data_IF_787326472116
#
_entry.id   IF_787326472116
#
_cell.length_a   1.000
_cell.length_b   1.000
_cell.length_c   1.000
_cell.angle_alpha   90.00
_cell.angle_beta   90.00
_cell.angle_gamma   90.00
#
_symmetry.space_group_name_H-M   'P 1'
#
loop_
_entity.id
_entity.type
_entity.pdbx_description
1 polymer ?
#
# COMPACT_ATOMS: atom_id res chain seq x y z
N UNK A 1 -25.66 0.28 -24.81
CA UNK A 1 -25.01 1.40 -25.59
C UNK A 1 -24.64 2.97 -24.57
N UNK A 2 -25.33 3.30 -23.36
CA UNK A 2 -24.92 3.93 -22.39
C UNK A 2 -23.92 3.59 -21.11
N UNK A 3 -23.55 2.68 -20.75
CA UNK A 3 -22.53 2.66 -20.16
C UNK A 3 -20.69 3.03 -20.62
N UNK A 4 -20.44 3.12 -22.40
CA UNK A 4 -19.45 3.09 -22.81
C UNK A 4 -18.99 4.88 -23.07
N UNK A 5 -20.49 5.56 -22.85
CA UNK A 5 -20.94 7.10 -22.93
C UNK A 5 -20.72 7.35 -21.59
N UNK A 6 -21.20 6.67 -20.43
CA UNK A 6 -21.05 7.22 -18.77
C UNK A 6 -19.54 7.25 -18.42
N UNK A 7 -18.68 6.07 -19.05
CA UNK A 7 -17.32 6.00 -18.49
C UNK A 7 -16.38 6.99 -19.44
N UNK A 8 -16.81 7.01 -20.66
CA UNK A 8 -15.69 7.60 -21.61
C UNK A 8 -15.71 9.22 -21.06
N UNK A 9 -16.75 9.86 -20.87
CA UNK A 9 -16.99 11.52 -20.66
C UNK A 9 -16.25 11.96 -19.19
N UNK A 10 -16.39 11.22 -18.72
CA UNK A 10 -15.51 11.41 -17.09
C UNK A 10 -14.08 11.47 -17.25
N UNK A 11 -13.55 10.14 -17.79
CA UNK A 11 -12.67 9.59 -18.37
C UNK A 11 -11.66 10.39 -18.98
N UNK A 12 -12.07 11.10 -20.74
CA UNK A 12 -11.83 12.01 -21.38
C UNK A 12 -11.63 13.49 -20.15
N UNK A 13 -12.48 14.03 -19.71
CA UNK A 13 -12.38 15.08 -18.86
C UNK A 13 -11.12 15.02 -17.76
N UNK A 14 -11.20 14.17 -17.14
CA UNK A 14 -10.09 13.82 -16.06
C UNK A 14 -8.77 13.68 -17.16
N UNK A 15 -8.22 13.24 -18.27
CA UNK A 15 -7.46 13.36 -19.17
C UNK A 15 -6.79 14.93 -19.76
N UNK A 16 -8.08 15.54 -19.81
CA UNK A 16 -7.89 16.81 -20.55
C UNK A 16 -7.81 17.53 -19.30
N UNK A 17 -8.57 17.97 -18.18
CA UNK A 17 -7.95 18.72 -17.38
C UNK A 17 -6.48 18.36 -16.74
N UNK A 18 -6.05 17.10 -16.25
CA UNK A 18 -4.88 16.24 -16.19
C UNK A 18 -3.41 17.00 -17.19
N UNK A 19 -3.94 17.10 -18.62
CA UNK A 19 -2.48 17.47 -19.39
C UNK A 19 -2.93 18.63 -19.38
N UNK A 20 -3.75 19.35 -19.75
CA UNK A 20 -4.20 20.71 -19.86
C UNK A 20 -3.99 21.99 -18.99
N UNK A 21 -4.48 21.65 -17.65
CA UNK A 21 -5.07 22.41 -16.14
C UNK A 21 -3.26 22.37 -15.61
N UNK A 22 -3.27 20.59 -15.23
CA UNK A 22 -1.76 20.81 -14.03
C UNK A 22 -0.45 20.05 -14.91
N UNK A 23 0.02 20.80 -16.14
CA UNK A 23 1.01 20.42 -16.81
C UNK A 23 1.94 19.02 -16.25
N UNK A 24 0.93 18.21 -15.98
CA UNK A 24 1.90 17.00 -15.61
C UNK A 24 2.21 16.04 -17.05
N UNK A 25 3.30 15.57 -16.70
CA UNK A 25 4.25 14.75 -17.50
C UNK A 25 2.92 13.35 -17.48
N UNK A 26 2.44 13.10 -18.99
CA UNK A 26 1.92 11.63 -19.36
C UNK A 26 2.64 10.59 -18.59
N UNK A 27 1.59 10.12 -18.22
CA UNK A 27 1.79 9.09 -17.00
C UNK A 27 2.78 7.69 -17.79
N UNK A 28 4.32 7.67 -17.15
CA UNK A 28 4.73 7.20 -17.75
C UNK A 28 5.12 5.40 -17.62
N UNK A 29 5.25 4.82 -18.00
CA UNK A 29 4.57 3.41 -17.71
C UNK A 29 6.23 3.03 -17.42
N UNK A 30 6.17 2.20 -16.42
CA UNK A 30 7.51 1.79 -15.80
C UNK A 30 8.01 0.54 -16.89
N UNK A 31 9.33 0.63 -16.99
CA UNK A 31 10.07 -0.79 -17.38
C UNK A 31 9.41 -2.01 -17.36
N UNK A 32 9.41 -2.89 -18.24
CA UNK A 32 8.27 -4.38 -17.82
C UNK A 32 9.52 -4.91 -16.91
N UNK A 33 10.91 -4.85 -16.90
CA UNK A 33 12.12 -5.75 -16.16
C UNK A 33 11.43 -5.10 -14.44
N UNK A 34 11.09 -3.39 -14.47
CA UNK A 34 10.92 -3.38 -12.70
C UNK A 34 9.40 -4.02 -12.61
N UNK A 35 8.50 -3.43 -13.46
CA UNK A 35 6.95 -4.26 -13.39
C UNK A 35 6.95 -5.82 -12.53
N UNK A 36 7.94 -6.91 -13.53
CA UNK A 36 8.17 -7.90 -13.11
C UNK A 36 8.33 -8.16 -12.28
N UNK A 37 9.51 -7.03 -11.61
CA UNK A 37 10.36 -7.43 -10.12
C UNK A 37 9.72 -6.88 -9.05
N UNK A 38 8.83 -5.37 -9.26
CA UNK A 38 9.33 -4.83 -8.23
C UNK A 38 7.05 -4.89 -7.83
N UNK A 39 6.47 -5.52 -9.09
CA UNK A 39 5.04 -5.28 -8.81
C UNK A 39 4.53 -6.68 -7.92
N UNK A 40 4.93 -7.48 -8.26
CA UNK A 40 4.23 -8.61 -7.64
C UNK A 40 4.70 -8.53 -6.07
N UNK A 41 5.75 -8.17 -5.46
CA UNK A 41 6.24 -7.76 -4.41
C UNK A 41 5.06 -7.20 -3.75
N UNK A 42 4.95 -5.76 -4.25
CA UNK A 42 3.72 -4.45 -3.88
C UNK A 42 2.31 -5.01 -3.74
N UNK A 43 2.02 -6.19 -4.47
CA UNK A 43 0.87 -6.73 -4.16
C UNK A 43 1.06 -7.60 -2.82
N UNK A 44 1.54 -8.51 -2.97
CA UNK A 44 1.90 -9.14 -1.36
C UNK A 44 2.06 -8.65 -0.93
N UNK A 45 2.75 -7.09 -0.45
CA UNK A 45 2.98 -6.02 0.67
C UNK A 45 1.73 -5.86 0.83
N UNK A 46 0.43 -5.06 0.39
CA UNK A 46 -0.37 -5.02 0.63
C UNK A 46 -1.47 -6.21 1.03
N UNK A 47 -1.50 -7.42 0.64
CA UNK A 47 -2.03 -8.73 1.32
C UNK A 47 -1.42 -8.82 2.75
N UNK A 48 -0.64 -8.54 2.57
CA UNK A 48 0.30 -8.84 4.39
C UNK A 48 -0.28 -7.49 5.10
N UNK A 49 -0.01 -6.42 4.61
CA UNK A 49 -0.48 -5.24 5.55
C UNK A 49 -2.31 -5.15 6.06
N UNK A 50 -2.96 -6.17 5.11
CA UNK A 50 -4.57 -6.05 5.90
C UNK A 50 -4.26 -7.35 7.00
N UNK A 51 -3.33 -8.24 7.04
CA UNK A 51 -3.11 -8.98 8.27
C UNK A 51 -2.89 -8.50 8.88
N UNK A 52 -1.90 -7.86 8.83
CA UNK A 52 -0.48 -7.26 9.87
C UNK A 52 0.04 -6.05 9.68
N UNK A 53 -0.70 -4.59 10.04
CA UNK A 53 -0.93 -3.55 9.31
C UNK A 53 0.65 -3.06 10.06
N UNK A 54 1.78 -2.63 9.48
CA UNK A 54 3.41 -2.34 9.60
C UNK A 54 2.71 -0.80 10.68
N UNK A 55 3.69 -0.26 11.57
CA UNK A 55 4.15 0.98 11.92
C UNK A 55 3.91 2.10 10.57
N UNK A 56 3.15 3.21 10.85
CA UNK A 56 3.09 4.29 9.69
C UNK A 56 4.72 4.35 9.02
N UNK A 57 4.50 4.90 7.88
CA UNK A 57 5.23 5.71 7.54
C UNK A 57 4.85 6.30 6.40
N UNK A 58 5.35 7.84 6.38
CA UNK A 58 5.26 8.65 5.56
C UNK A 58 6.10 8.32 3.91
N UNK A 59 7.31 7.15 4.00
CA UNK A 59 8.05 6.96 2.76
C UNK A 59 8.29 5.43 3.13
N UNK A 60 8.44 4.74 2.03
CA UNK A 60 8.53 3.09 1.68
C UNK A 60 8.99 2.72 0.59
N UNK A 61 9.30 3.51 -0.51
CA UNK A 61 10.61 3.58 -1.44
C UNK A 61 11.78 2.69 -1.12
N UNK A 62 12.20 2.80 0.15
CA UNK A 62 13.54 2.26 0.72
C UNK A 62 13.58 1.01 0.39
N UNK A 63 12.21 0.36 0.82
CA UNK A 63 12.03 -1.15 1.19
C UNK A 63 12.16 -2.04 0.02
N UNK A 64 12.50 -1.58 -1.13
CA UNK A 64 12.82 -1.66 -2.57
C UNK A 64 14.67 -1.78 -2.86
N UNK A 65 15.38 -1.61 -2.35
CA UNK A 65 16.44 -0.85 -2.97
C UNK A 65 17.34 -2.74 -3.19
N UNK A 66 16.97 -3.55 -1.62
CA UNK A 66 17.60 -4.76 -2.37
C UNK A 66 17.24 -5.49 -2.84
N UNK A 67 15.94 -5.65 -3.53
CA UNK A 67 15.08 -6.30 -3.99
C UNK A 67 15.67 -6.66 -5.52
N UNK A 68 16.03 -8.02 -5.59
CA UNK A 68 16.28 -8.60 -6.82
C UNK A 68 15.66 -10.53 -7.20
N UNK A 69 15.84 -10.21 -8.46
CA UNK A 69 15.16 -11.69 -9.03
C UNK A 69 15.27 -12.96 -8.38
N UNK A 70 16.39 -12.84 -7.09
CA UNK A 70 16.81 -14.04 -6.56
C UNK A 70 16.30 -13.97 -5.06
N UNK A 71 15.64 -12.82 -4.69
CA UNK A 71 15.68 -12.62 -3.00
C UNK A 71 14.60 -13.53 -3.32
N UNK A 72 14.49 -14.32 -1.76
CA UNK A 72 13.78 -15.31 -1.69
C UNK A 72 11.97 -14.24 -1.32
N UNK A 73 11.80 -12.74 -1.19
CA UNK A 73 10.74 -12.49 -1.00
C UNK A 73 10.15 -12.57 -2.24
N UNK A 74 10.74 -11.73 -3.46
CA UNK A 74 10.15 -12.21 -4.54
C UNK A 74 9.55 -13.20 -5.35
N UNK A 75 9.81 -15.00 -4.58
CA UNK A 75 9.42 -16.09 -5.00
C UNK A 75 7.96 -15.88 -3.82
N UNK A 76 8.02 -15.34 -2.96
CA UNK A 76 7.35 -16.05 -1.91
C UNK A 76 5.92 -14.34 -2.53
N UNK A 77 6.17 -13.68 -2.87
CA UNK A 77 5.18 -12.45 -3.13
C UNK A 77 4.47 -13.45 -4.41
N UNK A 78 5.03 -13.98 -5.40
CA UNK A 78 4.30 -14.66 -6.54
C UNK A 78 3.57 -15.54 -5.91
N UNK A 79 4.07 -16.91 -5.39
CA UNK A 79 3.13 -17.82 -4.47
C UNK A 79 2.45 -17.45 -4.08
N UNK A 80 2.32 -16.01 -2.95
CA UNK A 80 0.94 -15.72 -2.42
C UNK A 80 -0.10 -15.09 -3.46
N UNK A 81 0.72 -14.69 -4.91
CA UNK A 81 0.04 -14.08 -5.54
C UNK A 81 -0.94 -15.12 -6.35
N UNK A 82 -0.60 -16.41 -6.71
CA UNK A 82 -1.21 -17.74 -7.69
C UNK A 82 -1.55 -18.52 -6.81
N UNK A 83 -1.71 -18.84 -5.05
CA UNK A 83 -2.26 -19.70 -4.01
C UNK A 83 -3.65 -18.22 -4.17
N UNK A 84 -3.76 -17.09 -3.68
CA UNK A 84 -4.98 -16.17 -3.96
C UNK A 84 -5.39 -16.30 -4.83
N UNK A 85 -5.20 -16.62 -6.38
CA UNK A 85 -5.45 -16.67 -7.33
C UNK A 85 -6.65 -17.51 -7.34
N UNK A 86 -5.55 -19.14 -7.41
CA UNK A 86 -5.82 -20.36 -7.18
C UNK A 86 -7.17 -20.70 -6.41
N UNK A 87 -6.69 -19.89 -4.65
CA UNK A 87 -8.27 -19.99 -4.05
C UNK A 87 -9.21 -19.33 -4.64
N UNK A 88 -9.37 -18.39 -4.97
CA UNK A 88 -10.54 -17.38 -5.71
C UNK A 88 -10.73 -18.45 -6.99
N UNK A 89 -10.06 -18.93 -7.84
CA UNK A 89 -10.79 -19.74 -8.73
C UNK A 89 -11.73 -20.76 -8.37
N UNK A 90 -10.57 -21.88 -7.56
CA UNK A 90 -11.80 -23.21 -6.68
C UNK A 90 -12.78 -22.17 -5.72
N UNK A 91 -13.06 -21.04 -4.97
CA UNK A 91 -13.95 -20.98 -4.06
C UNK A 91 -14.92 -19.69 -5.07
N UNK A 92 -14.91 -19.74 -6.35
CA UNK A 92 -15.97 -18.84 -7.49
C UNK A 92 -17.03 -19.78 -7.43
N UNK A 93 -17.01 -21.20 -7.14
CA UNK A 93 -18.08 -22.13 -7.43
C UNK A 93 -18.86 -22.13 -6.30
N UNK A 94 -18.73 -21.76 -5.05
CA UNK A 94 -18.69 -22.20 -3.94
C UNK A 94 -19.22 -20.98 -3.24
N UNK A 95 -18.34 -19.56 -3.41
CA UNK A 95 -18.83 -18.58 -2.84
C UNK A 95 -18.17 -17.39 -4.06
N UNK A 96 -18.77 -17.71 -4.74
CA UNK A 96 -19.20 -16.59 -5.71
C UNK A 96 -18.67 -14.92 -5.19
N UNK A 97 -19.14 -14.51 -4.58
CA UNK A 97 -18.89 -13.04 -3.71
C UNK A 97 -17.36 -12.85 -3.40
N UNK A 98 -16.84 -14.20 -2.83
CA UNK A 98 -15.38 -14.25 -2.08
C UNK A 98 -14.39 -14.35 -4.00
N UNK A 99 -14.81 -14.49 -4.66
CA UNK A 99 -13.89 -14.26 -5.92
C UNK A 99 -13.93 -12.93 -6.22
N UNK A 100 -15.20 -12.57 -6.43
CA UNK A 100 -15.59 -11.16 -6.80
C UNK A 100 -14.81 -10.00 -5.85
N UNK A 101 -14.77 -9.99 -4.07
CA UNK A 101 -14.47 -9.75 -3.71
C UNK A 101 -12.34 -9.50 -4.07
N UNK A 102 -12.14 -10.54 -4.13
CA UNK A 102 -10.60 -10.79 -4.89
C UNK A 102 -10.15 -9.80 -5.71
N UNK A 103 -10.83 -10.37 -7.07
CA UNK A 103 -10.76 -10.01 -8.09
C UNK A 103 -11.16 -8.63 -8.19
N UNK A 104 -12.34 -7.50 -7.33
CA UNK A 104 -12.32 -6.66 -7.19
C UNK A 104 -11.46 -5.32 -6.91
N UNK A 105 -10.52 -6.39 -5.71
CA UNK A 105 -9.53 -6.08 -5.06
C UNK A 105 -8.10 -6.30 -5.86
N UNK A 106 -8.19 -6.84 -6.75
CA UNK A 106 -6.29 -6.97 -7.40
C UNK A 106 -6.44 -6.00 -8.52
N UNK A 107 -8.08 -5.60 -9.35
CA UNK A 107 -8.26 -4.84 -9.91
C UNK A 107 -7.92 -2.96 -9.43
N UNK A 108 -8.40 -2.75 -8.15
CA UNK A 108 -8.00 -1.98 -7.32
C UNK A 108 -6.99 -1.28 -7.01
N UNK A 109 -5.89 -2.63 -7.33
CA UNK A 109 -4.28 -2.30 -6.87
C UNK A 109 -3.73 -2.44 -7.68
N UNK A 110 -4.29 -2.84 -9.16
CA UNK A 110 -3.42 -2.74 -10.81
C UNK A 110 -3.04 -1.42 -10.90
N UNK A 111 -3.54 -0.20 -10.63
CA UNK A 111 -2.46 0.84 -11.03
C UNK A 111 -1.41 0.98 -10.11
N UNK A 112 -1.20 0.23 -8.97
CA UNK A 112 -0.23 0.52 -7.64
C UNK A 112 0.97 -1.05 -7.95
N UNK A 113 0.66 -1.57 -8.90
CA UNK A 113 1.05 -2.98 -9.38
C UNK A 113 2.60 -2.64 -10.00
N UNK A 114 3.15 -0.99 -9.86
CA UNK A 114 4.33 -0.92 -10.48
C UNK A 114 4.22 -0.58 -12.52
N UNK A 115 2.96 -0.60 -12.78
CA UNK A 115 2.60 -0.75 -13.81
C UNK A 115 2.49 1.36 -14.37
N UNK A 116 2.14 2.14 -13.90
CA UNK A 116 2.54 3.27 -13.67
C UNK A 116 3.70 4.00 -13.06
N UNK A 117 4.74 4.70 -12.86
CA UNK A 117 5.52 5.41 -12.69
C UNK A 117 4.74 6.46 -11.48
N UNK A 118 4.85 6.00 -10.52
CA UNK A 118 4.38 6.51 -8.91
C UNK A 118 5.85 7.40 -8.72
N UNK A 119 5.74 8.32 -7.59
CA UNK A 119 5.99 9.23 -7.14
C UNK A 119 6.84 8.10 -5.68
N UNK A 120 5.35 7.53 -5.21
CA UNK A 120 5.62 6.69 -3.77
C UNK A 120 5.47 5.42 -4.80
N UNK A 121 6.24 4.13 -4.59
CA UNK A 121 6.54 2.68 -5.26
C UNK A 121 5.17 2.04 -4.11
N UNK A 122 5.17 2.36 -2.87
CA UNK A 122 4.36 1.49 -1.87
C UNK A 122 3.63 2.89 -1.29
N UNK A 123 1.94 3.07 -1.01
CA UNK A 123 1.56 3.46 0.39
C UNK A 123 0.21 3.29 0.67
N UNK A 124 -0.29 3.03 2.13
CA UNK A 124 -1.18 2.94 2.42
C UNK A 124 -2.72 3.21 1.96
N UNK A 125 -2.37 4.44 1.36
CA UNK A 125 -3.50 5.02 0.81
C UNK A 125 -4.10 4.45 -0.98
N UNK A 126 -3.06 3.41 -1.48
CA UNK A 126 -3.18 2.71 -2.30
C UNK A 126 -4.01 1.73 -2.21
N UNK A 127 -4.08 0.67 -0.86
CA UNK A 127 -4.95 -0.26 -0.33
C UNK A 127 -6.46 -0.01 -0.16
N UNK A 128 -6.62 1.58 0.05
CA UNK A 128 -8.08 2.06 0.39
C UNK A 128 -9.51 1.46 -0.37
N UNK A 129 -8.82 1.59 -1.76
CA UNK A 129 -10.15 1.31 -2.52
C UNK A 129 -9.83 -0.57 -2.67
N UNK A 130 -8.72 -0.81 -2.32
CA UNK A 130 -8.67 -2.70 -2.96
C UNK A 130 -9.25 -3.01 -1.17
N UNK A 131 -9.35 -2.54 -0.61
CA UNK A 131 -9.79 -2.82 1.01
C UNK A 131 -11.34 -3.30 0.95
N UNK A 132 -11.86 -2.43 -0.05
CA UNK A 132 -13.56 -2.90 -0.10
C UNK A 132 -13.32 -4.46 -0.82
N UNK A 133 -12.97 -4.65 -1.78
CA UNK A 133 -12.67 -5.87 -2.37
C UNK A 133 -12.41 -7.21 -1.07
N UNK A 134 -11.61 -6.92 0.10
CA UNK A 134 -11.18 -7.86 0.55
C UNK A 134 -11.86 -7.88 1.66
N UNK A 135 -12.74 -6.83 2.15
CA UNK A 135 -13.84 -6.71 2.97
C UNK A 135 -15.13 -7.83 2.79
N UNK A 136 -15.36 -7.36 1.19
CA UNK A 136 -15.83 -8.36 0.80
C UNK A 136 -15.83 -9.76 0.63
N UNK A 137 -15.02 -9.79 0.01
CA UNK A 137 -14.25 -11.65 0.07
C UNK A 137 -14.42 -12.09 1.87
N UNK A 138 -13.80 -10.86 2.72
CA UNK A 138 -13.84 -11.91 4.41
C UNK A 138 -15.41 -12.04 4.58
N UNK A 139 -16.52 -10.87 4.30
CA UNK A 139 -17.73 -11.35 4.70
C UNK A 139 -18.19 -12.33 4.22
N UNK A 140 -17.82 -12.26 2.75
CA UNK A 140 -18.50 -13.95 1.61
C UNK A 140 -18.33 -15.30 2.66
N UNK A 141 -16.57 -15.14 3.13
CA UNK A 141 -16.52 -16.28 3.66
C UNK A 141 -17.16 -16.42 4.82
N UNK A 142 -16.91 -15.47 5.71
CA UNK A 142 -17.61 -15.73 7.13
C UNK A 142 -19.56 -15.82 6.85
N UNK A 143 -20.33 -15.15 6.16
CA UNK A 143 -21.52 -15.79 5.94
C UNK A 143 -21.53 -17.38 5.57
N UNK A 144 -20.48 -17.90 5.00
CA UNK A 144 -20.89 -19.24 4.31
C UNK A 144 -20.19 -20.17 5.39
N UNK A 145 -19.61 -19.72 6.25
CA UNK A 145 -19.04 -20.48 7.39
C UNK A 145 -20.17 -20.85 8.15
N UNK A 146 -20.48 -19.66 8.57
CA UNK A 146 -22.05 -19.65 9.46
C UNK A 146 -23.03 -20.65 8.51
N UNK A 147 -23.60 -20.50 7.72
CA UNK A 147 -24.30 -20.96 6.96
C UNK A 147 -24.21 -22.59 6.99
N UNK A 148 -23.20 -22.98 6.89
CA UNK A 148 -22.86 -24.12 6.49
C UNK A 148 -22.55 -25.30 7.67
N UNK A 149 -21.93 -24.49 8.46
CA UNK A 149 -22.02 -25.25 10.18
C UNK A 149 -23.29 -24.99 10.97
N UNK A 150 -23.89 -24.03 10.51
CA UNK A 150 -25.40 -23.61 10.91
C UNK A 150 -24.91 -22.52 12.54
N UNK A 151 -23.95 -22.48 12.33
CA UNK A 151 -23.37 -21.02 13.58
C UNK A 151 -24.91 -19.91 13.55
N UNK A 152 -25.16 -19.79 15.21
CA UNK A 152 -25.67 -18.59 15.15
C UNK A 152 -25.38 -17.19 14.41
N UNK A 153 -26.25 -16.49 14.03
CA UNK A 153 -26.12 -15.35 13.33
C UNK A 153 -25.27 -14.26 14.19
N UNK A 154 -25.62 -14.26 15.33
CA UNK A 154 -24.51 -13.55 16.33
C UNK A 154 -23.16 -14.03 16.47
N UNK A 155 -22.04 -15.26 16.27
CA UNK A 155 -21.15 -15.50 15.95
C UNK A 155 -20.40 -14.69 14.89
N UNK A 156 -21.08 -14.41 13.78
CA UNK A 156 -20.54 -13.67 12.59
C UNK A 156 -20.74 -12.25 13.24
N UNK A 157 -21.48 -11.45 14.16
CA UNK A 157 -21.36 -10.04 15.08
C UNK A 157 -19.94 -10.31 16.26
N UNK A 158 -19.96 -11.20 16.83
CA UNK A 158 -18.87 -11.67 17.68
C UNK A 158 -17.58 -11.97 16.91
N UNK A 159 -17.49 -12.51 15.52
CA UNK A 159 -16.39 -12.28 14.87
C UNK A 159 -15.55 -10.88 14.66
N UNK A 160 -17.23 -10.31 13.93
CA UNK A 160 -16.49 -9.31 13.21
C UNK A 160 -16.60 -7.90 15.17
N UNK A 161 -17.26 -8.14 15.51
CA UNK A 161 -16.71 -7.35 16.73
C UNK A 161 -15.10 -7.29 17.66
N UNK A 162 -14.54 -8.81 17.69
CA UNK A 162 -13.39 -8.96 17.96
C UNK A 162 -12.46 -8.60 17.13
N UNK A 163 -12.69 -8.72 15.89
CA UNK A 163 -11.87 -7.86 14.51
C UNK A 163 -11.45 -6.32 14.32
N UNK A 164 -12.61 -5.83 14.81
CA UNK A 164 -12.82 -3.96 15.08
C UNK A 164 -12.07 -3.80 16.24
N UNK A 165 -12.22 -4.67 17.84
CA UNK A 165 -11.62 -4.33 18.94
C UNK A 165 -10.13 -4.46 18.82
N UNK A 166 -9.71 -5.68 17.85
CA UNK A 166 -8.14 -5.75 17.72
C UNK A 166 -7.61 -4.98 16.60
N UNK A 167 -8.46 -4.05 15.82
CA UNK A 167 -7.90 -2.89 15.14
C UNK A 167 -8.05 -1.45 15.70
N UNK A 168 -8.30 -1.54 16.70
CA UNK A 168 -8.30 -0.49 17.70
C UNK A 168 -6.54 -0.04 18.56
N UNK A 169 -6.29 -1.04 18.26
CA UNK A 169 -4.58 -0.92 19.06
C UNK A 169 -3.16 0.07 17.60
N UNK A 170 -3.77 -0.46 16.42
CA UNK A 170 -2.90 0.05 14.87
C UNK A 170 -3.68 0.99 15.25
N UNK A 171 -4.91 1.74 15.16
CA UNK A 171 -5.10 2.79 14.85
C UNK A 171 -4.69 4.01 16.25
N UNK A 172 -4.75 3.65 17.50
CA UNK A 172 -4.64 3.82 18.23
C UNK A 172 -2.53 4.33 18.27
N UNK A 173 -1.86 3.88 17.35
CA UNK A 173 -0.46 3.87 17.40
C UNK A 173 -0.18 5.13 16.26
N UNK A 174 -1.65 4.71 15.18
CA UNK A 174 -1.40 5.98 13.74
C UNK A 174 -1.35 6.94 14.34
N UNK A 175 -2.31 7.34 15.38
CA UNK A 175 -3.05 8.89 15.84
C UNK A 175 -1.90 9.37 16.81
N UNK A 176 -1.29 8.73 17.51
CA UNK A 176 -0.12 8.84 18.23
C UNK A 176 1.37 9.31 17.12
N UNK A 177 1.63 8.54 16.64
CA UNK A 177 2.36 9.04 15.33
C UNK A 177 1.87 10.26 14.48
N UNK A 178 0.52 10.68 14.57
CA UNK A 178 0.61 11.88 13.78
C UNK A 178 0.72 13.49 14.84
N UNK A 179 0.69 12.70 15.94
CA UNK A 179 0.67 13.78 17.28
C UNK A 179 1.74 15.23 16.90
N UNK A 180 2.96 14.52 16.27
CA UNK A 180 3.77 15.34 16.14
C UNK A 180 4.64 15.20 15.04
N UNK A 181 5.72 16.56 13.79
CA UNK A 181 6.16 15.94 12.63
C UNK A 181 7.21 15.43 13.07
N UNK A 182 8.03 15.22 14.82
CA UNK A 182 8.74 14.61 15.23
C UNK A 182 8.65 13.23 15.63
N UNK A 183 6.91 12.91 16.19
CA UNK A 183 7.24 11.67 16.21
C UNK A 183 6.55 10.86 14.71
N UNK A 184 5.94 11.37 13.95
CA UNK A 184 5.61 10.86 12.31
C UNK A 184 6.97 10.76 11.64
N UNK A 185 8.43 11.44 11.86
CA UNK A 185 9.36 11.12 11.21
C UNK A 185 10.47 9.95 11.85
N UNK A 186 9.89 10.02 13.21
CA UNK A 186 10.80 8.85 14.20
C UNK A 186 10.15 7.68 14.20
N UNK A 187 8.89 7.64 13.84
CA UNK A 187 8.23 6.29 13.43
C UNK A 187 8.15 5.41 12.03
N UNK A 188 8.14 6.61 11.31
CA UNK A 188 8.57 6.52 10.11
C UNK A 188 9.93 5.59 9.39
N UNK A 189 11.03 6.00 10.73
CA UNK A 189 12.02 5.53 10.03
C UNK A 189 12.55 3.83 10.83
N UNK A 190 11.41 3.53 11.66
CA UNK A 190 11.66 2.32 12.07
C UNK A 190 10.95 1.47 10.78
N UNK A 191 10.08 2.01 10.14
CA UNK A 191 9.56 1.24 8.89
C UNK A 191 10.27 1.47 7.65
N UNK A 192 11.22 2.71 7.41
CA UNK A 192 12.17 2.86 6.26
C UNK A 192 13.05 3.65 7.19
N UNK A 193 14.36 2.69 7.50
CA UNK A 193 15.33 3.28 7.84
C UNK A 193 16.84 3.98 7.07
N UNK A 194 15.94 3.37 6.00
CA UNK A 194 17.50 3.76 4.52
C UNK A 194 16.54 5.30 4.06
N UNK A 195 15.52 5.33 4.49
CA UNK A 195 14.87 6.86 3.53
C UNK A 195 15.95 8.18 4.22
N UNK A 196 16.70 8.84 2.75
CA UNK A 196 17.03 10.01 3.03
C UNK A 196 16.49 11.31 3.55
N UNK A 197 15.24 10.85 3.01
CA UNK A 197 13.97 12.15 3.21
C UNK A 197 13.57 11.87 4.67
N UNK A 198 13.63 11.43 5.32
CA UNK A 198 12.75 10.93 6.67
C UNK A 198 14.20 11.81 7.69
N UNK A 199 15.18 10.84 7.13
CA UNK A 199 16.85 11.48 7.56
C UNK A 199 17.02 13.29 7.55
N UNK A 200 16.78 13.74 6.60
CA UNK A 200 16.86 15.06 6.41
C UNK A 200 15.77 16.12 7.19
N UNK A 201 14.39 15.21 6.84
CA UNK A 201 13.30 16.11 7.74
C UNK A 201 13.41 16.06 9.49
N UNK A 202 14.26 14.87 10.11
CA UNK A 202 14.39 15.15 11.81
C UNK A 202 15.86 15.91 11.70
N UNK A 203 16.27 16.42 10.45
CA UNK A 203 17.89 17.41 10.77
C UNK A 203 17.24 18.57 10.36
N UNK A 204 16.15 18.81 9.20
CA UNK A 204 15.10 20.61 9.80
C UNK A 204 14.73 20.66 10.72
N UNK A 205 14.17 19.52 11.44
CA UNK A 205 12.94 19.91 13.20
C UNK A 205 14.73 19.98 13.84
N UNK A 206 15.64 19.59 14.20
CA UNK A 206 16.87 19.17 14.92
C UNK A 206 17.56 20.87 14.41
N UNK A 207 17.36 21.34 13.56
CA UNK A 207 18.44 22.99 13.57
C UNK A 207 17.10 23.76 14.10
N UNK A 208 15.63 23.75 13.54
CA UNK A 208 15.11 24.41 13.94
C UNK A 208 14.87 25.02 16.01
N UNK A 209 15.26 23.32 16.26
CA UNK A 209 15.41 23.41 17.75
C UNK A 209 16.83 23.57 18.13
N UNK A 210 17.45 24.42 17.15
CA UNK A 210 19.04 24.77 17.90
C UNK A 210 20.15 23.51 18.30
N UNK A 211 19.23 22.45 17.58
CA UNK A 211 20.56 21.09 17.60
C UNK A 211 21.27 20.84 16.50
N UNK A 212 22.43 21.55 16.47
CA UNK A 212 23.08 21.37 15.31
C UNK A 212 23.84 20.41 15.01
N UNK A 213 24.38 19.70 15.82
CA UNK A 213 25.16 18.42 15.90
C UNK A 213 23.96 17.18 15.74
N UNK A 214 22.48 17.32 16.04
CA UNK A 214 21.55 16.21 15.58
C UNK A 214 21.71 16.08 13.98
N UNK A 215 21.28 17.65 13.66
CA UNK A 215 21.16 17.82 11.87
C UNK A 215 22.08 17.55 11.29
N UNK A 216 23.59 18.13 11.74
CA UNK A 216 24.52 17.46 10.87
C UNK A 216 24.66 15.84 10.59
N UNK A 217 24.30 14.99 11.48
CA UNK A 217 24.59 13.92 11.76
C UNK A 217 23.44 12.84 10.87
N UNK A 218 22.06 13.20 11.18
CA UNK A 218 20.96 12.84 9.91
C UNK A 218 21.54 13.57 8.85
N UNK A 219 21.91 14.57 8.20
CA UNK A 219 21.75 14.83 6.76
C UNK A 219 23.28 14.53 5.83
N UNK A 220 24.17 13.96 6.47
CA UNK A 220 25.38 13.02 6.29
C UNK A 220 24.91 11.67 5.95
N UNK A 221 23.58 11.13 6.88
CA UNK A 221 23.23 10.05 6.47
C UNK A 221 22.19 10.35 5.27
N UNK A 222 21.30 10.87 5.53
CA UNK A 222 20.66 11.51 3.69
C UNK A 222 21.95 10.96 2.73
N UNK A 223 22.88 11.82 2.91
CA UNK A 223 23.60 12.11 1.81
C UNK A 223 24.63 10.35 1.32
N UNK A 224 24.74 9.62 2.34
CA UNK A 224 25.27 8.80 2.03
C UNK A 224 23.89 7.61 1.49
N UNK A 225 22.80 8.07 0.90
CA UNK A 225 21.46 6.89 0.67
C UNK A 225 21.14 7.34 -0.27
N UNK A 226 21.13 8.62 -1.35
CA UNK A 226 21.66 9.22 -2.14
C UNK A 226 22.47 10.09 -2.87
N UNK A 227 23.53 9.18 -3.02
CA UNK A 227 24.63 9.93 -3.82
C UNK A 227 24.32 10.04 -5.44
N UNK A 228 23.75 11.62 -5.56
CA UNK A 228 23.32 12.06 -7.22
C UNK A 228 22.27 12.21 -7.27
N UNK A 229 20.83 12.86 -6.42
CA UNK A 229 19.82 13.48 -6.71
C UNK A 229 20.09 14.75 -6.52
N UNK A 230 19.83 15.08 -7.15
CA UNK A 230 19.46 16.89 -6.61
C UNK A 230 18.44 17.24 -5.89
N UNK A 231 18.69 17.42 -4.94
CA UNK A 231 17.78 17.74 -3.56
C UNK A 231 16.14 18.71 -4.60
N UNK A 232 16.24 19.77 -5.45
CA UNK A 232 16.10 20.61 -6.08
C UNK A 232 16.15 20.45 -7.34
N UNK A 233 14.57 19.71 -7.75
CA UNK A 233 13.96 19.97 -9.22
C UNK A 233 12.71 19.54 -9.30
#
# INVERSE_FOLDING_TARGET
>A
MNVIVAVSIPLASYVVLRTAVFHQPSASFQPLAEILLRGPVSVAKYVSWTIYPPAMSMERSTEFIDLTFRSGIYFAAWLTIVGLAAVAIWLRCYVPLFAAGLFGAAIALMPFAQILQLYQLVAERYAYTASVGIVLAISAVLAAVVSKFRLPRWSAVVVLAVWIGLSFMPVHERIHAWSSESELYHTSLIASPKSAVLHLNLGVLSDADGNVRSAVTAIVFAGAYQPGESLYE
#
